data_IF_269042811781
#
_entry.id   IF_269042811781
#
_cell.length_a   1.000
_cell.length_b   1.000
_cell.length_c   1.000
_cell.angle_alpha   90.00
_cell.angle_beta   90.00
_cell.angle_gamma   90.00
#
_symmetry.space_group_name_H-M   'P 1'
#
loop_
_entity.id
_entity.type
_entity.pdbx_description
1 polymer ?
#
# COMPACT_ATOMS: atom_id res chain seq x y z
N UNK A 1 -6.13 -14.26 -2.28
CA UNK A 1 -5.00 -14.86 -2.27
C UNK A 1 -4.85 -13.42 -3.48
N UNK A 2 -4.13 -12.44 -3.16
CA UNK A 2 -3.26 -11.39 -4.51
C UNK A 2 -2.46 -11.99 -4.79
N UNK A 3 -2.14 -11.52 -6.13
CA UNK A 3 -1.21 -11.61 -6.81
C UNK A 3 0.15 -11.05 -6.77
N UNK A 4 1.16 -11.75 -6.39
CA UNK A 4 2.67 -11.39 -6.28
C UNK A 4 2.69 -9.71 -6.95
N UNK A 5 2.47 -9.64 -8.05
CA UNK A 5 3.00 -8.25 -8.78
C UNK A 5 2.02 -7.30 -8.11
N UNK A 6 0.91 -7.55 -7.89
CA UNK A 6 -0.41 -6.79 -7.67
C UNK A 6 0.25 -6.24 -6.21
N UNK A 7 0.73 -7.15 -5.21
CA UNK A 7 1.57 -7.08 -4.00
C UNK A 7 2.67 -6.13 -3.77
N UNK A 8 3.16 -6.42 -4.93
CA UNK A 8 4.63 -5.61 -5.30
C UNK A 8 4.32 -4.30 -5.56
N UNK A 9 3.08 -4.14 -6.19
CA UNK A 9 3.18 -2.55 -7.30
C UNK A 9 1.97 -1.74 -5.82
N UNK A 10 1.39 -2.48 -4.93
CA UNK A 10 1.36 -1.40 -3.81
C UNK A 10 1.47 -1.34 -2.40
N UNK A 11 2.58 -2.12 -1.89
CA UNK A 11 4.10 -1.99 -0.97
C UNK A 11 4.80 -0.77 -1.67
N UNK A 12 5.27 -0.78 -3.31
CA UNK A 12 5.99 0.62 -3.85
C UNK A 12 4.72 1.76 -3.78
N UNK A 13 3.72 1.46 -3.70
CA UNK A 13 2.75 3.10 -3.97
C UNK A 13 2.72 3.13 -2.56
N UNK A 14 2.46 2.48 -1.41
CA UNK A 14 2.59 2.83 0.50
C UNK A 14 3.77 2.97 0.38
N UNK A 15 4.89 2.36 0.06
CA UNK A 15 6.59 3.45 0.54
C UNK A 15 6.48 4.54 -0.15
N UNK A 16 6.41 5.27 -1.15
CA UNK A 16 6.07 6.23 -1.88
C UNK A 16 5.40 6.86 -0.89
N UNK A 17 4.23 6.89 -0.79
CA UNK A 17 3.38 7.84 -0.67
C UNK A 17 3.45 8.17 1.37
N UNK A 18 3.60 7.10 2.28
CA UNK A 18 3.55 7.24 4.10
C UNK A 18 4.93 7.31 4.28
N UNK A 19 5.90 7.37 3.79
CA UNK A 19 7.47 6.76 3.96
C UNK A 19 7.37 5.29 4.90
N UNK A 20 6.48 4.50 5.09
CA UNK A 20 6.94 3.43 5.41
C UNK A 20 7.59 2.39 4.83
N UNK A 21 8.74 1.91 6.05
CA UNK A 21 9.65 1.07 5.25
C UNK A 21 9.25 -0.28 5.21
N UNK A 22 9.69 -0.23 3.77
CA UNK A 22 9.15 -1.82 3.09
C UNK A 22 9.23 -2.52 3.72
N UNK A 23 10.54 -3.46 4.33
CA UNK A 23 10.19 -4.38 5.58
C UNK A 23 9.11 -4.17 6.16
N UNK A 24 8.65 -3.68 6.70
CA UNK A 24 7.71 -3.28 7.77
C UNK A 24 6.20 -3.88 6.61
N UNK A 25 6.15 -3.64 5.21
CA UNK A 25 4.77 -3.93 4.86
C UNK A 25 5.62 -5.38 4.35
N UNK A 26 6.69 -6.12 4.08
CA UNK A 26 6.53 -7.45 3.81
C UNK A 26 6.15 -8.15 4.71
N UNK A 27 6.41 -8.13 5.91
CA UNK A 27 5.82 -8.85 7.10
C UNK A 27 4.31 -9.15 7.32
N UNK A 28 3.80 -7.75 7.20
CA UNK A 28 1.92 -8.18 7.04
C UNK A 28 1.11 -9.09 5.89
N UNK A 29 -0.05 -8.63 6.07
CA UNK A 29 -0.97 -10.18 5.32
C UNK A 29 -1.31 -9.58 4.01
N UNK A 30 -1.83 -10.24 3.00
CA UNK A 30 -2.53 -9.48 2.06
C UNK A 30 -3.56 -8.40 2.29
N UNK A 31 -4.40 -8.61 3.27
CA UNK A 31 -5.86 -8.02 3.74
C UNK A 31 -4.78 -6.71 4.61
N UNK A 32 -4.01 -6.78 5.13
CA UNK A 32 -3.10 -5.60 5.74
C UNK A 32 -2.97 -4.71 4.81
N UNK A 33 -2.14 -5.32 3.89
CA UNK A 33 -1.49 -4.37 2.58
C UNK A 33 -2.45 -3.73 1.89
N UNK A 34 -3.69 -4.14 1.25
CA UNK A 34 -4.48 -3.99 0.44
C UNK A 34 -5.21 -2.84 1.36
N UNK A 35 -6.02 -2.73 2.94
CA UNK A 35 -6.23 -2.02 3.74
C UNK A 35 -5.25 -0.39 3.53
N UNK A 36 -4.06 -0.76 4.00
CA UNK A 36 -3.35 0.52 3.85
C UNK A 36 -3.49 0.98 2.63
N UNK A 37 -3.17 0.43 1.29
CA UNK A 37 -3.42 1.15 -0.11
C UNK A 37 -5.11 1.71 -0.16
N UNK A 38 -5.83 1.17 0.35
CA UNK A 38 -6.68 1.87 0.15
C UNK A 38 -7.64 3.33 0.37
N UNK A 39 -6.52 3.23 1.97
CA UNK A 39 -6.72 4.54 2.59
C UNK A 39 -5.73 5.54 2.26
N UNK A 40 -4.65 4.96 2.07
CA UNK A 40 -3.52 6.07 1.30
C UNK A 40 -4.24 6.47 -0.21
N UNK A 41 -4.65 5.60 -0.54
CA UNK A 41 -5.52 6.16 -1.92
C UNK A 41 -6.23 7.01 -2.21
N UNK A 42 -7.32 6.53 -1.32
CA UNK A 42 -8.49 7.72 -0.94
C UNK A 42 -7.72 8.95 -0.54
N UNK A 43 -6.88 8.70 0.46
CA UNK A 43 -6.94 10.38 1.16
C UNK A 43 -5.86 11.01 -0.32
N UNK A 44 -4.88 10.52 -0.95
CA UNK A 44 -4.22 10.79 -2.06
C UNK A 44 -5.07 11.29 -2.97
N UNK A 45 -6.19 10.94 -3.48
CA UNK A 45 -7.67 11.31 -4.29
C UNK A 45 -8.19 12.66 -3.55
N UNK A 46 -8.44 12.79 -2.43
CA UNK A 46 -8.87 14.00 -1.77
C UNK A 46 -7.88 14.70 -1.85
N UNK A 47 -6.91 14.51 -1.81
CA UNK A 47 -5.50 16.22 -2.08
C UNK A 47 -5.40 16.75 -2.76
N UNK A 48 -5.54 15.69 -4.26
CA UNK A 48 -5.61 16.06 -5.41
C UNK A 48 -7.45 16.78 -6.13
N UNK A 49 -8.00 16.46 -5.51
CA UNK A 49 -9.16 17.55 -6.13
C UNK A 49 -9.31 18.84 -5.52
#
# INVERSE_FOLDING_TARGET
MMKREERKNMIEFIEKKKGIERDELLFMTDDEVEHIYNVTYFLYEEIAE
#
